data_IF_147440386955
#
_entry.id   IF_147440386955
#
_cell.length_a   1.000
_cell.length_b   1.000
_cell.length_c   1.000
_cell.angle_alpha   90.00
_cell.angle_beta   90.00
_cell.angle_gamma   90.00
#
_symmetry.space_group_name_H-M   'P 1'
#
loop_
_entity.id
_entity.type
_entity.pdbx_description
1 polymer ?
#
# COMPACT_ATOMS: atom_id res chain seq x y z
N UNK A 1 -7.93 6.52 20.84
CA UNK A 1 -8.43 5.46 19.28
C UNK A 1 -7.52 4.98 19.06
N UNK A 2 -7.05 3.37 18.95
CA UNK A 2 -6.06 2.56 18.54
C UNK A 2 -5.88 1.80 17.18
N UNK A 3 -4.90 1.09 16.83
CA UNK A 3 -4.33 1.04 15.92
C UNK A 3 -3.88 -0.66 16.13
N UNK A 4 -3.66 -1.80 15.45
CA UNK A 4 -3.34 -2.91 15.29
C UNK A 4 -1.82 -2.69 14.73
N UNK A 5 -0.55 -2.64 15.25
CA UNK A 5 0.40 -3.25 14.92
C UNK A 5 0.80 -4.59 14.87
N UNK A 6 2.11 -4.98 14.05
CA UNK A 6 2.29 -6.14 14.10
C UNK A 6 2.72 -7.02 15.40
N UNK A 7 3.26 -6.16 16.03
CA UNK A 7 3.31 -6.88 17.63
C UNK A 7 2.19 -6.90 18.82
N UNK A 8 1.24 -6.14 17.99
CA UNK A 8 -0.24 -5.46 19.05
C UNK A 8 -0.89 -4.49 18.66
N UNK A 9 -1.55 -4.13 19.83
CA UNK A 9 -2.48 -3.09 20.08
C UNK A 9 -1.89 -1.56 20.58
N UNK A 10 -1.61 -0.65 19.59
CA UNK A 10 -1.14 0.76 19.86
C UNK A 10 -2.28 2.13 20.30
N UNK A 11 -1.89 2.68 21.07
CA UNK A 11 -2.87 3.92 21.03
C UNK A 11 -2.44 4.79 20.01
N UNK A 12 -3.32 5.26 19.00
CA UNK A 12 -2.84 6.44 18.17
C UNK A 12 -2.11 7.33 18.67
N UNK A 13 -1.59 7.95 19.90
CA UNK A 13 -1.45 8.91 19.91
C UNK A 13 0.29 8.75 20.20
N UNK A 14 0.62 7.01 20.50
CA UNK A 14 1.67 6.77 20.85
C UNK A 14 2.38 6.97 19.22
N UNK A 15 1.96 6.84 18.23
CA UNK A 15 2.66 6.42 16.78
C UNK A 15 3.66 7.46 15.97
N UNK A 16 4.03 8.69 17.08
CA UNK A 16 4.51 9.91 16.58
C UNK A 16 4.49 10.14 14.81
N UNK A 17 5.74 10.26 14.35
CA UNK A 17 5.77 10.66 12.57
C UNK A 17 5.33 9.57 11.94
N UNK A 18 4.75 8.98 11.23
CA UNK A 18 4.24 8.01 10.67
C UNK A 18 4.43 8.18 9.09
N UNK A 19 4.82 6.84 8.58
CA UNK A 19 4.99 6.91 6.90
C UNK A 19 4.17 6.45 6.66
N UNK A 20 2.91 6.47 6.05
CA UNK A 20 1.77 5.83 5.95
C UNK A 20 1.10 4.64 4.83
N UNK A 21 2.64 4.75 3.78
CA UNK A 21 2.40 3.72 2.77
C UNK A 21 3.94 3.42 2.57
N UNK A 22 3.94 2.45 2.29
CA UNK A 22 5.60 1.76 2.38
C UNK A 22 5.92 0.16 2.38
N UNK A 23 6.91 -0.58 1.89
CA UNK A 23 7.17 -1.83 1.83
C UNK A 23 8.55 -2.07 2.45
N UNK A 24 8.29 -2.71 3.42
CA UNK A 24 9.47 -3.57 4.35
C UNK A 24 10.35 -4.14 3.13
N UNK A 25 9.41 -5.23 2.57
CA UNK A 25 9.32 -6.40 1.91
C UNK A 25 8.59 -6.64 0.75
N UNK A 26 9.10 -6.98 -0.07
CA UNK A 26 7.83 -6.57 -1.76
C UNK A 26 8.83 -7.74 -2.77
N UNK A 27 8.35 -8.40 -3.54
CA UNK A 27 8.71 -9.16 -4.43
C UNK A 27 7.51 -8.70 -5.73
N UNK A 28 7.84 -7.70 -6.74
CA UNK A 28 7.23 -7.26 -8.03
C UNK A 28 7.60 -7.76 -9.16
N UNK A 29 8.71 -9.09 -9.10
CA UNK A 29 9.58 -9.77 -10.37
C UNK A 29 8.40 -10.26 -11.14
N UNK A 30 7.35 -11.08 -10.65
CA UNK A 30 6.07 -11.75 -11.29
C UNK A 30 5.43 -10.73 -12.21
N UNK A 31 5.55 -9.58 -12.12
CA UNK A 31 5.16 -8.32 -12.75
C UNK A 31 5.31 -7.69 -14.15
N UNK A 32 6.99 -7.67 -13.27
CA UNK A 32 8.09 -7.45 -14.61
C UNK A 32 7.48 -7.99 -15.94
N UNK A 33 7.42 -7.25 -17.31
CA UNK A 33 7.79 -7.62 -18.71
C UNK A 33 8.91 -8.41 -18.89
N UNK A 34 8.56 -9.97 -19.15
CA UNK A 34 9.75 -10.69 -19.66
C UNK A 34 10.60 -10.34 -20.44
N UNK A 35 12.06 -10.38 -20.62
CA UNK A 35 13.05 -9.56 -21.44
C UNK A 35 13.04 -10.52 -22.71
N UNK A 36 12.98 -9.44 -23.90
CA UNK A 36 13.05 -10.83 -25.40
C UNK A 36 14.17 -10.77 -26.21
N UNK A 37 14.70 -9.51 -25.96
CA UNK A 37 16.27 -9.99 -26.62
C UNK A 37 17.33 -10.87 -25.79
N UNK A 38 18.75 -11.20 -26.74
CA UNK A 38 19.91 -12.07 -25.20
C UNK A 38 19.98 -10.43 -24.86
N UNK A 39 20.59 -9.52 -24.85
CA UNK A 39 21.05 -8.60 -24.03
C UNK A 39 20.08 -7.90 -23.15
N UNK A 40 18.44 -7.72 -23.24
CA UNK A 40 18.00 -7.56 -21.96
C UNK A 40 17.78 -8.58 -20.77
N UNK A 41 18.23 -10.00 -21.19
CA UNK A 41 17.99 -11.26 -20.95
C UNK A 41 19.51 -10.72 -19.83
N UNK A 42 20.77 -11.00 -20.05
CA UNK A 42 21.59 -10.54 -19.79
C UNK A 42 21.14 -9.39 -18.52
N UNK A 43 21.03 -8.40 -18.84
CA UNK A 43 20.91 -7.09 -17.96
C UNK A 43 19.62 -7.05 -17.09
N UNK A 44 18.64 -8.03 -17.34
CA UNK A 44 17.53 -8.60 -15.97
C UNK A 44 18.07 -9.19 -14.99
N UNK A 45 19.17 -10.27 -15.66
CA UNK A 45 19.85 -11.26 -14.46
C UNK A 45 21.27 -10.54 -13.31
N UNK A 46 21.55 -9.18 -13.94
CA UNK A 46 22.59 -8.15 -12.84
C UNK A 46 21.54 -8.02 -11.62
N UNK A 47 22.96 -7.44 -10.78
CA UNK A 47 22.51 -6.97 -9.32
C UNK A 47 22.71 -5.56 -9.50
N UNK A 48 21.38 -4.85 -8.99
CA UNK A 48 21.72 -3.28 -9.09
C UNK A 48 23.27 -2.72 -8.44
N UNK A 49 24.02 -1.65 -9.61
CA UNK A 49 25.33 -1.81 -9.09
C UNK A 49 25.44 0.30 -9.61
N UNK A 50 26.80 1.06 -9.38
CA UNK A 50 26.44 2.31 -9.89
C UNK A 50 26.54 2.34 -11.56
N UNK A 51 27.12 1.19 -12.03
CA UNK A 51 27.00 1.41 -13.18
C UNK A 51 25.81 1.57 -14.66
N UNK A 52 24.86 0.52 -13.36
CA UNK A 52 23.81 0.18 -13.88
C UNK A 52 22.63 1.28 -13.97
N UNK A 53 22.37 2.22 -13.12
CA UNK A 53 22.01 3.08 -12.22
C UNK A 53 21.30 4.15 -13.50
N UNK A 54 21.66 4.24 -14.04
CA UNK A 54 21.56 4.99 -15.47
C UNK A 54 20.07 4.43 -16.55
N UNK A 55 20.05 3.05 -16.11
CA UNK A 55 19.59 1.94 -16.81
C UNK A 55 18.12 2.39 -16.04
N UNK A 56 18.39 1.79 -14.96
CA UNK A 56 16.89 2.32 -13.84
C UNK A 56 16.50 3.46 -13.86
N UNK A 57 17.12 4.49 -14.19
CA UNK A 57 16.69 5.63 -14.10
C UNK A 57 15.33 5.72 -15.26
N UNK A 58 15.67 5.35 -16.48
CA UNK A 58 15.07 4.91 -17.27
C UNK A 58 13.69 3.93 -17.14
N UNK A 59 14.32 2.66 -16.70
CA UNK A 59 13.45 1.60 -16.94
C UNK A 59 13.66 0.75 -15.16
N UNK A 60 12.67 0.91 -14.22
CA UNK A 60 12.92 0.15 -13.01
C UNK A 60 13.06 -0.97 -12.81
N UNK A 61 12.32 -1.53 -13.75
CA UNK A 61 12.28 -2.85 -13.91
C UNK A 61 12.90 -3.67 -14.92
N UNK A 62 14.15 -2.62 -15.62
CA UNK A 62 15.30 -3.91 -16.18
C UNK A 62 15.90 -4.49 -15.84
N UNK A 63 16.32 -4.06 -14.65
CA UNK A 63 16.78 -5.35 -13.59
C UNK A 63 15.89 -5.73 -12.63
N UNK A 64 15.80 -6.95 -12.32
CA UNK A 64 14.96 -8.02 -11.20
C UNK A 64 15.35 -7.84 -10.29
N UNK A 65 16.34 -7.53 -9.74
CA UNK A 65 17.00 -6.79 -8.30
C UNK A 65 16.43 -5.94 -8.27
N UNK A 66 15.94 -5.24 -8.74
CA UNK A 66 15.32 -3.68 -8.40
C UNK A 66 14.02 -3.90 -7.73
N UNK A 67 13.18 -5.31 -8.63
CA UNK A 67 12.11 -5.27 -8.32
C UNK A 67 11.54 -6.44 -6.98
N UNK A 68 12.47 -6.24 -5.94
CA UNK A 68 12.55 -7.19 -4.87
C UNK A 68 12.94 -6.61 -3.73
N UNK A 69 12.23 -6.35 -2.82
CA UNK A 69 13.22 -6.16 -1.41
C UNK A 69 13.09 -6.91 -0.54
N UNK A 70 13.78 -8.26 -0.31
CA UNK A 70 14.41 -9.13 0.53
C UNK A 70 15.16 -9.32 1.57
N UNK A 71 16.35 -8.66 1.50
CA UNK A 71 17.56 -8.07 2.26
C UNK A 71 16.86 -8.03 3.60
N UNK A 72 16.79 -8.52 4.49
CA UNK A 72 16.26 -8.02 5.95
C UNK A 72 17.76 -7.29 6.93
N UNK A 73 18.71 -7.49 6.62
CA UNK A 73 19.69 -6.34 7.19
C UNK A 73 19.77 -5.29 6.87
N UNK A 74 19.10 -4.99 5.49
CA UNK A 74 18.90 -3.48 5.07
C UNK A 74 17.95 -2.92 5.03
N UNK A 75 16.97 -3.88 5.30
CA UNK A 75 15.33 -3.09 6.03
C UNK A 75 15.45 -2.73 7.66
N UNK A 76 15.97 -3.45 7.96
CA UNK A 76 16.64 -3.08 9.67
C UNK A 76 17.69 -2.15 9.73
N UNK A 77 18.54 -1.88 8.57
CA UNK A 77 19.07 -0.57 8.63
C UNK A 77 18.50 0.45 8.67
N UNK A 78 17.96 0.68 7.40
CA UNK A 78 16.79 1.86 7.19
C UNK A 78 15.43 2.20 7.74
N UNK A 79 15.12 1.46 8.69
CA UNK A 79 13.87 1.79 9.43
C UNK A 79 14.64 2.30 11.01
N UNK A 80 15.96 1.34 10.93
CA UNK A 80 16.52 1.98 12.25
C UNK A 80 17.09 3.48 12.03
N UNK A 81 17.75 3.99 10.75
CA UNK A 81 17.69 4.86 10.53
C UNK A 81 16.62 6.44 10.32
N UNK A 82 15.30 5.69 10.06
CA UNK A 82 14.21 6.36 10.23
C UNK A 82 13.59 6.81 11.55
N UNK A 83 14.05 5.58 12.46
CA UNK A 83 13.85 5.67 14.07
C UNK A 83 14.66 6.92 14.97
N UNK A 84 15.99 6.85 13.96
CA UNK A 84 17.29 7.98 14.48
C UNK A 84 16.72 9.46 14.34
N UNK A 85 15.97 9.92 12.99
CA UNK A 85 15.62 10.57 12.24
C UNK A 85 14.41 11.18 12.98
N UNK A 86 13.42 10.51 14.27
CA UNK A 86 12.37 10.49 14.98
C UNK A 86 11.06 10.08 14.28
N UNK A 87 10.89 8.75 13.51
CA UNK A 87 10.34 8.38 12.74
C UNK A 87 9.74 7.74 14.44
N UNK A 88 8.35 7.54 14.29
CA UNK A 88 7.38 6.72 14.84
C UNK A 88 6.74 5.37 14.54
N UNK A 89 6.27 5.07 13.16
CA UNK A 89 5.27 4.40 12.97
C UNK A 89 5.41 4.06 11.76
N UNK A 90 5.27 3.29 11.08
CA UNK A 90 5.50 2.62 9.49
C UNK A 90 4.36 1.72 9.38
N UNK A 91 4.17 2.00 7.91
CA UNK A 91 2.78 1.56 7.41
C UNK A 91 3.33 0.64 6.22
N UNK A 92 2.73 -0.87 6.31
CA UNK A 92 3.52 -1.86 5.30
C UNK A 92 1.92 -2.08 4.28
N UNK A 93 2.36 -1.71 3.44
CA UNK A 93 1.22 -2.27 1.82
C UNK A 93 1.22 -3.16 1.22
N UNK A 94 2.41 -3.75 1.84
CA UNK A 94 2.64 -5.27 0.83
C UNK A 94 1.59 -6.37 1.37
N UNK A 95 0.42 -6.79 0.01
CA UNK A 95 -0.18 -7.13 0.49
C UNK A 95 0.17 -9.13 -0.14
N UNK A 96 -0.74 -9.75 -0.14
CA UNK A 96 -0.55 -11.19 0.04
C UNK A 96 -0.09 -11.62 -1.63
N UNK A 97 -0.51 -10.90 -2.49
CA UNK A 97 -0.22 -10.99 -4.24
C UNK A 97 1.18 -10.45 -4.56
N UNK A 98 1.98 -9.61 -3.27
CA UNK A 98 3.19 -9.01 -3.45
C UNK A 98 4.62 -9.30 -2.61
N UNK A 99 4.25 -10.42 -1.58
CA UNK A 99 4.95 -10.82 -0.64
C UNK A 99 4.89 -10.67 0.55
N UNK A 100 3.53 -10.48 1.26
CA UNK A 100 3.08 -10.13 2.59
C UNK A 100 3.73 -11.09 3.25
N UNK A 101 4.52 -10.71 4.49
CA UNK A 101 4.76 -11.82 5.50
C UNK A 101 4.78 -11.10 6.79
N UNK A 102 3.76 -10.98 7.69
CA UNK A 102 3.39 -10.99 9.08
C UNK A 102 4.41 -11.28 10.16
N UNK A 103 4.88 -12.89 9.82
CA UNK A 103 5.93 -13.21 10.90
C UNK A 103 7.28 -12.38 10.91
N UNK A 104 7.43 -12.05 9.66
CA UNK A 104 8.85 -11.32 9.33
C UNK A 104 8.93 -9.97 9.80
N UNK A 105 7.99 -9.38 9.42
CA UNK A 105 7.58 -8.19 10.02
C UNK A 105 7.46 -7.86 11.46
N UNK A 106 6.90 -8.76 11.97
CA UNK A 106 6.67 -8.98 13.68
C UNK A 106 8.26 -9.01 14.14
N UNK A 107 8.84 -9.87 13.61
CA UNK A 107 10.75 -10.21 13.88
C UNK A 107 11.43 -8.71 13.64
N UNK A 108 11.39 -7.75 12.94
CA UNK A 108 12.01 -6.37 12.73
C UNK A 108 11.21 -5.61 13.49
N UNK A 109 10.22 -5.85 13.04
CA UNK A 109 9.21 -4.59 14.28
C UNK A 109 9.99 -4.87 15.63
N UNK A 110 10.12 -6.02 16.24
CA UNK A 110 10.47 -6.24 17.63
C UNK A 110 11.86 -5.95 18.05
N UNK A 111 12.62 -6.40 16.92
CA UNK A 111 14.79 -6.06 16.76
C UNK A 111 14.83 -4.47 16.79
N UNK A 112 14.23 -3.46 15.70
CA UNK A 112 14.44 -2.43 15.53
C UNK A 112 13.64 -1.30 16.43
N UNK A 113 12.23 -2.16 17.23
CA UNK A 113 11.74 -1.28 17.76
C UNK A 113 10.85 0.01 17.51
N UNK A 114 10.78 -0.46 15.99
CA UNK A 114 9.22 0.55 14.98
C UNK A 114 7.83 -0.15 15.28
N UNK A 115 6.93 0.06 15.68
CA UNK A 115 5.78 -0.18 15.37
C UNK A 115 5.60 -0.49 13.78
N UNK A 116 5.21 -1.42 12.94
CA UNK A 116 4.44 -1.45 11.56
C UNK A 116 3.40 -1.97 12.02
N UNK A 117 2.64 -1.12 10.83
CA UNK A 117 1.40 -1.46 10.76
C UNK A 117 0.95 -2.15 9.32
N UNK A 118 0.44 -3.47 9.19
CA UNK A 118 0.63 -4.06 8.19
C UNK A 118 -0.85 -3.58 7.10
N UNK A 119 -0.70 -3.99 6.17
CA UNK A 119 -1.97 -3.84 5.12
C UNK A 119 -2.89 -5.00 4.76
N UNK A 120 -3.85 -5.51 4.36
CA UNK A 120 -4.59 -6.17 3.82
C UNK A 120 -5.46 -6.24 2.69
N UNK A 121 -6.27 -7.22 2.05
CA UNK A 121 -6.87 -7.20 0.31
C UNK A 121 -5.88 -7.76 -0.54
N UNK A 122 -6.49 -7.05 -1.94
CA UNK A 122 -6.08 -7.57 -3.11
C UNK A 122 -5.55 -6.37 -3.88
N UNK A 123 -4.10 -6.62 -4.33
CA UNK A 123 -3.45 -5.52 -5.04
C UNK A 123 -4.29 -5.66 -6.96
N UNK A 124 -3.46 -5.58 -7.76
CA UNK A 124 -3.87 -5.00 -8.96
C UNK A 124 -4.60 -6.54 -9.86
N UNK A 125 -5.46 -6.10 -10.93
CA UNK A 125 -5.75 -7.35 -11.33
C UNK A 125 -4.74 -8.65 -11.76
N UNK A 126 -3.77 -8.19 -12.57
CA UNK A 126 -2.88 -9.08 -12.82
C UNK A 126 -2.23 -9.67 -11.75
N UNK A 127 -2.17 -9.18 -10.04
CA UNK A 127 -1.53 -9.75 -9.17
C UNK A 127 -2.57 -11.34 -8.59
N UNK A 128 -4.22 -10.34 -8.74
CA UNK A 128 -5.24 -11.47 -8.27
C UNK A 128 -4.85 -13.51 -8.75
N UNK A 129 -5.16 -13.87 -7.28
CA UNK A 129 -4.86 -15.57 -7.51
C UNK A 129 -5.82 -16.06 -8.69
N UNK A 130 -6.34 -16.94 -9.04
CA UNK A 130 -6.06 -17.67 -10.50
C UNK A 130 -7.50 -17.87 -10.06
N UNK A 131 -8.09 -17.91 -9.00
CA UNK A 131 -9.70 -18.60 -8.01
C UNK A 131 -10.56 -17.24 -7.96
N UNK A 132 -9.95 -15.94 -8.26
CA UNK A 132 -10.49 -14.65 -8.18
C UNK A 132 -11.75 -14.30 -8.83
N UNK A 133 -11.74 -14.79 -10.05
CA UNK A 133 -12.93 -15.13 -10.72
C UNK A 133 -14.42 -15.37 -10.28
N UNK A 134 -13.81 -16.76 -9.36
CA UNK A 134 -15.16 -17.35 -8.66
C UNK A 134 -15.47 -16.72 -7.40
N UNK A 135 -14.81 -15.78 -6.92
CA UNK A 135 -15.01 -15.02 -5.71
C UNK A 135 -16.18 -14.34 -5.93
N UNK A 136 -17.03 -14.08 -4.72
CA UNK A 136 -17.78 -13.48 -4.93
C UNK A 136 -17.39 -11.94 -4.00
N UNK A 137 -17.93 -11.06 -4.06
CA UNK A 137 -18.23 -9.73 -3.05
C UNK A 137 -17.83 -9.67 -1.59
N UNK A 138 -18.48 -10.85 -1.27
CA UNK A 138 -19.12 -11.23 0.02
C UNK A 138 -17.60 -12.08 0.60
N UNK A 139 -17.55 -13.29 -0.23
CA UNK A 139 -16.04 -13.79 -0.09
C UNK A 139 -14.60 -13.20 0.24
N UNK A 140 -14.30 -12.04 -0.61
CA UNK A 140 -13.10 -11.31 -0.28
C UNK A 140 -13.74 -10.62 0.64
N UNK A 141 -14.49 -9.88 1.14
CA UNK A 141 -15.36 -9.20 2.29
C UNK A 141 -14.63 -9.66 3.52
N UNK A 142 -14.96 -11.31 3.88
CA UNK A 142 -14.66 -12.08 4.46
C UNK A 142 -13.26 -12.33 4.92
N UNK A 143 -12.51 -12.34 3.76
CA UNK A 143 -11.07 -12.33 3.95
C UNK A 143 -10.28 -11.36 4.10
N UNK A 144 -10.76 -10.24 3.86
CA UNK A 144 -10.33 -8.95 4.25
C UNK A 144 -10.71 -8.76 5.99
N UNK A 145 -11.79 -9.34 6.13
CA UNK A 145 -12.12 -8.89 7.02
C UNK A 145 -11.88 -10.21 8.05
N UNK A 146 -11.26 -10.97 7.94
CA UNK A 146 -10.48 -12.12 8.85
C UNK A 146 -9.39 -11.51 9.38
N UNK A 147 -8.49 -11.00 8.28
CA UNK A 147 -7.34 -10.55 8.32
C UNK A 147 -7.09 -9.57 9.31
N UNK A 148 -8.25 -8.17 9.49
CA UNK A 148 -8.49 -7.35 10.33
C UNK A 148 -8.91 -7.74 11.95
N UNK A 149 -9.85 -8.73 11.79
CA UNK A 149 -10.55 -8.99 12.81
C UNK A 149 -8.97 -10.21 14.13
N UNK A 150 -8.97 -11.19 13.14
CA UNK A 150 -8.34 -12.89 13.63
C UNK A 150 -7.24 -13.13 13.81
N UNK A 151 -6.62 -12.18 12.19
CA UNK A 151 -5.05 -12.26 11.70
C UNK A 151 -4.60 -12.86 10.82
N UNK A 152 -3.20 -12.79 9.44
CA UNK A 152 -2.85 -13.01 8.35
C UNK A 152 -2.32 -14.22 8.63
N UNK A 153 -2.48 -14.55 7.57
CA UNK A 153 -1.90 -15.85 6.90
C UNK A 153 -1.27 -17.27 8.21
N UNK A 154 -2.30 -17.38 8.46
CA UNK A 154 -2.21 -18.76 9.52
C UNK A 154 -1.36 -18.05 11.08
N UNK A 155 -1.37 -17.24 10.82
CA UNK A 155 -0.88 -16.12 12.50
C UNK A 155 -2.16 -15.66 13.41
N UNK A 156 -1.95 -15.29 14.27
CA UNK A 156 -2.43 -13.80 14.66
C UNK A 156 -2.67 -12.40 14.90
N UNK A 157 -1.75 -12.23 13.99
CA UNK A 157 -1.27 -10.54 13.99
C UNK A 157 -2.44 -10.06 12.62
N UNK A 158 -2.65 -9.20 13.60
CA UNK A 158 -4.22 -8.59 12.36
C UNK A 158 -3.54 -7.36 11.91
N UNK A 159 -4.03 -7.55 10.78
CA UNK A 159 -4.04 -5.85 9.46
C UNK A 159 -4.46 -5.16 10.25
N UNK A 160 -4.25 -3.34 10.33
CA UNK A 160 -4.37 -2.05 10.90
C UNK A 160 -4.98 -1.28 10.32
N UNK A 161 -4.83 -1.65 8.65
CA UNK A 161 -5.49 -0.85 7.72
C UNK A 161 -5.67 -1.75 7.03
N UNK A 162 -6.61 -1.41 5.46
CA UNK A 162 -7.24 -1.94 4.42
C UNK A 162 -6.47 -1.47 3.41
N UNK A 163 -5.51 -2.47 2.42
CA UNK A 163 -4.97 -1.57 0.79
C UNK A 163 -3.73 -2.31 1.26
N UNK A 164 -2.81 -1.90 0.31
CA UNK A 164 -3.46 -1.04 -0.42
C UNK A 164 -4.41 -1.68 -1.82
N UNK A 165 -5.19 -1.62 -1.87
CA UNK A 165 -6.29 -2.07 -2.96
C UNK A 165 -5.98 -1.66 -4.44
N UNK A 166 -6.04 -2.74 -5.32
CA UNK A 166 -5.54 -2.31 -6.55
C UNK A 166 -6.25 -2.43 -7.13
N UNK A 167 -6.12 -0.63 -8.65
CA UNK A 167 -6.92 -0.34 -9.63
C UNK A 167 -5.63 -0.74 -10.62
N UNK A 168 -6.36 -0.75 -11.73
CA UNK A 168 -5.10 -0.89 -13.31
C UNK A 168 -5.67 0.56 -13.62
N UNK A 169 -5.06 1.01 -15.18
CA UNK A 169 -5.55 1.91 -15.47
C UNK A 169 -6.78 1.87 -16.15
N UNK A 170 -7.57 1.10 -16.12
CA UNK A 170 -8.94 0.57 -16.29
C UNK A 170 -9.29 -0.11 -15.21
N UNK A 171 -10.15 0.19 -14.37
CA UNK A 171 -11.01 -0.47 -13.57
C UNK A 171 -11.51 -2.06 -14.06
N UNK A 172 -11.02 -2.77 -13.53
CA UNK A 172 -11.47 -4.56 -14.02
C UNK A 172 -12.53 -4.88 -13.35
N UNK A 173 -13.26 -5.71 -13.32
CA UNK A 173 -14.32 -6.61 -13.06
C UNK A 173 -13.88 -6.86 -11.42
N UNK A 174 -13.24 -7.54 -11.71
CA UNK A 174 -12.17 -8.04 -9.85
C UNK A 174 -11.65 -7.00 -9.17
N UNK A 175 -11.15 -5.87 -9.76
CA UNK A 175 -10.70 -4.95 -8.67
C UNK A 175 -12.38 -4.28 -8.69
N UNK A 176 -12.82 -3.98 -9.16
CA UNK A 176 -14.34 -3.18 -8.44
C UNK A 176 -14.64 -4.23 -7.47
N UNK A 177 -14.70 -5.51 -7.49
CA UNK A 177 -14.94 -6.42 -6.66
C UNK A 177 -14.19 -6.33 -5.16
N UNK A 178 -13.02 -6.20 -5.14
CA UNK A 178 -11.89 -6.38 -4.19
C UNK A 178 -12.30 -4.14 -3.59
N UNK A 179 -12.38 -3.62 -4.37
CA UNK A 179 -12.93 -2.38 -3.82
C UNK A 179 -14.11 -2.07 -3.09
N UNK A 180 -15.35 -2.80 -3.42
CA UNK A 180 -16.41 -3.12 -2.81
C UNK A 180 -16.47 -3.33 -1.68
N UNK A 181 -15.49 -4.82 -1.69
CA UNK A 181 -15.23 -5.78 -0.79
C UNK A 181 -14.77 -4.73 0.49
N UNK A 182 -14.16 -4.31 0.34
CA UNK A 182 -12.58 -3.30 1.58
C UNK A 182 -13.77 -2.18 1.96
N UNK A 183 -14.87 -1.33 1.11
CA UNK A 183 -15.52 0.04 1.59
C UNK A 183 -16.66 -0.85 3.13
N UNK A 184 -16.88 -2.37 2.48
CA UNK A 184 -17.65 -2.83 3.12
C UNK A 184 -16.87 -3.18 4.48
N UNK A 185 -16.25 -3.69 4.62
CA UNK A 185 -14.81 -3.80 5.74
C UNK A 185 -14.58 -2.72 6.51
N UNK A 186 -14.42 -1.67 5.61
CA UNK A 186 -13.97 -0.32 6.15
C UNK A 186 -15.26 0.17 7.25
N UNK A 187 -16.58 0.14 6.64
CA UNK A 187 -17.79 0.57 6.70
C UNK A 187 -17.93 -0.01 8.21
N UNK A 188 -17.83 -1.44 8.83
CA UNK A 188 -17.86 -1.76 9.93
C UNK A 188 -16.87 -1.97 10.73
N UNK A 189 -15.35 -1.80 10.63
CA UNK A 189 -14.49 -1.87 10.84
C UNK A 189 -13.88 0.10 11.75
N UNK A 190 -14.36 0.80 10.73
CA UNK A 190 -13.29 1.94 10.81
C UNK A 190 -11.97 2.03 10.45
N UNK A 191 -11.69 1.26 9.86
CA UNK A 191 -10.14 1.20 9.83
C UNK A 191 -9.62 2.12 8.59
N UNK A 192 -8.34 2.47 8.40
CA UNK A 192 -8.20 3.04 7.38
C UNK A 192 -8.47 2.68 5.98
N UNK A 193 -8.73 3.16 4.88
CA UNK A 193 -8.02 2.24 3.26
C UNK A 193 -7.51 2.92 2.56
N UNK A 194 -6.90 2.69 2.30
CA UNK A 194 -5.83 2.56 0.76
C UNK A 194 -6.27 2.06 -0.26
N UNK A 195 -5.98 3.13 -1.36
CA UNK A 195 -5.80 2.60 -2.35
C UNK A 195 -4.96 2.61 -3.32
N UNK A 196 -4.63 2.00 -4.10
CA UNK A 196 -3.55 1.88 -5.35
C UNK A 196 -4.39 2.46 -6.63
N UNK A 197 -3.92 3.19 -6.99
CA UNK A 197 -4.48 4.18 -8.63
C UNK A 197 -3.21 3.81 -9.33
N UNK A 198 -3.37 3.31 -10.66
CA UNK A 198 -2.30 3.06 -11.40
C UNK A 198 -2.01 4.74 -11.88
N UNK A 199 -0.60 4.39 -11.84
CA UNK A 199 0.14 5.50 -12.07
C UNK A 199 0.14 7.14 -12.87
N UNK A 200 -0.87 6.82 -14.06
CA UNK A 200 -1.08 7.67 -14.78
C UNK A 200 -2.44 7.64 -15.51
N UNK A 201 -2.89 6.80 -14.57
CA UNK A 201 -4.40 7.08 -14.89
C UNK A 201 -4.87 7.94 -13.63
N UNK A 202 -6.20 8.40 -13.83
CA UNK A 202 -6.68 9.61 -13.24
C UNK A 202 -8.23 9.22 -12.32
N UNK A 203 -8.33 7.60 -12.35
CA UNK A 203 -9.55 7.06 -12.07
C UNK A 203 -9.76 7.16 -10.40
N UNK A 204 -8.97 7.66 -9.52
CA UNK A 204 -9.41 8.24 -8.10
C UNK A 204 -10.79 8.50 -7.80
N UNK A 205 -10.81 10.12 -8.29
CA UNK A 205 -12.55 10.19 -8.44
C UNK A 205 -13.87 9.25 -8.43
N UNK A 206 -13.38 8.48 -9.42
CA UNK A 206 -14.59 7.30 -9.99
C UNK A 206 -13.94 6.30 -8.36
N UNK A 207 -12.97 6.04 -8.01
CA UNK A 207 -12.69 5.32 -6.67
C UNK A 207 -13.06 5.37 -5.51
N UNK A 208 -13.31 6.95 -5.63
CA UNK A 208 -14.04 7.10 -3.93
C UNK A 208 -15.31 7.16 -4.22
N UNK A 209 -15.76 7.71 -5.81
CA UNK A 209 -16.92 7.57 -5.89
C UNK A 209 -17.96 6.21 -5.41
N UNK A 210 -17.26 5.65 -6.23
CA UNK A 210 -17.88 3.54 -5.97
C UNK A 210 -17.16 3.53 -4.50
N UNK A 211 -16.40 3.94 -3.62
CA UNK A 211 -16.53 3.01 -1.97
C UNK A 211 -17.49 3.70 -1.16
N UNK A 212 -17.65 5.13 -1.87
CA UNK A 212 -18.91 5.68 -1.07
C UNK A 212 -20.09 5.12 -0.84
N UNK A 213 -20.74 5.41 -2.45
CA UNK A 213 -21.61 4.45 -2.63
C UNK A 213 -21.98 3.32 -2.16
N UNK A 214 -21.01 2.42 -1.65
CA UNK A 214 -20.86 1.38 -0.54
C UNK A 214 -20.39 1.41 0.71
N UNK A 215 -20.50 2.72 1.16
CA UNK A 215 -20.58 2.70 2.88
C UNK A 215 -19.13 3.24 3.61
N UNK A 216 -18.33 3.30 2.66
CA UNK A 216 -17.20 3.74 3.19
C UNK A 216 -17.19 5.32 3.76
N UNK A 217 -16.46 5.85 4.87
CA UNK A 217 -16.41 6.83 5.08
C UNK A 217 -15.03 7.13 4.19
N UNK A 218 -15.48 8.66 3.39
CA UNK A 218 -14.46 9.02 2.49
C UNK A 218 -13.33 9.56 3.00
N UNK A 219 -13.69 10.27 4.32
CA UNK A 219 -12.19 10.99 5.29
C UNK A 219 -11.41 9.54 5.54
N UNK A 220 -11.50 8.55 5.49
CA UNK A 220 -10.73 7.15 6.16
C UNK A 220 -10.44 6.55 4.62
N UNK A 221 -10.50 7.20 3.60
CA UNK A 221 -10.38 6.99 2.12
C UNK A 221 -8.87 7.98 1.93
N UNK A 222 -7.62 6.83 1.70
CA UNK A 222 -6.86 7.51 1.24
C UNK A 222 -6.07 6.66 -0.44
N UNK A 223 -6.35 8.03 -1.45
CA UNK A 223 -5.90 7.88 -2.80
C UNK A 223 -4.67 7.83 -2.99
N UNK A 224 -4.07 6.71 -3.37
CA UNK A 224 -2.24 6.67 -3.32
C UNK A 224 -2.00 7.13 -4.88
N UNK A 225 -0.76 7.63 -5.26
CA UNK A 225 0.20 7.53 -6.31
C UNK A 225 -0.58 8.98 -7.31
N UNK A 226 -0.96 9.79 -6.59
CA UNK A 226 -1.70 11.09 -7.26
C UNK A 226 -0.60 12.26 -7.70
N UNK A 227 0.71 11.67 -7.33
CA UNK A 227 1.73 12.67 -7.37
C UNK A 227 2.42 12.57 -8.39
N UNK A 228 2.79 11.65 -9.17
CA UNK A 228 3.41 11.17 -10.48
C UNK A 228 2.96 12.09 -11.60
N UNK A 229 1.76 12.85 -11.54
CA UNK A 229 1.97 13.86 -12.60
C UNK A 229 0.24 14.76 -11.47
N UNK A 230 1.40 15.97 -11.41
CA UNK A 230 0.77 16.90 -10.18
C UNK A 230 -0.57 18.34 -10.64
N UNK A 231 -1.61 17.54 -10.93
CA UNK A 231 -3.09 18.31 -11.53
C UNK A 231 -3.73 18.89 -10.29
N UNK A 232 -3.63 19.93 -9.96
CA UNK A 232 -4.07 20.70 -9.01
C UNK A 232 -5.99 20.77 -8.56
N UNK A 233 -6.54 20.73 -9.71
CA UNK A 233 -8.01 20.83 -9.86
C UNK A 233 -8.60 18.79 -9.47
N UNK A 234 -7.78 18.00 -10.10
CA UNK A 234 -7.98 17.01 -9.62
C UNK A 234 -7.64 16.73 -8.34
N UNK A 235 -6.55 17.04 -7.60
CA UNK A 235 -6.14 17.14 -6.46
C UNK A 235 -7.14 17.87 -5.61
N UNK A 236 -7.82 18.54 -5.50
CA UNK A 236 -8.90 19.79 -4.58
C UNK A 236 -10.39 18.53 -5.03
N UNK A 237 -10.21 18.29 -6.58
CA UNK A 237 -11.85 17.09 -6.84
C UNK A 237 -11.40 16.44 -5.48
N UNK A 238 -10.90 15.44 -5.55
CA UNK A 238 -10.43 14.54 -4.64
C UNK A 238 -10.38 14.97 -3.19
N UNK A 239 -9.93 16.31 -2.99
CA UNK A 239 -10.41 16.55 -1.01
C UNK A 239 -11.57 17.11 -1.02
N UNK A 240 -12.20 17.65 -1.84
CA UNK A 240 -13.68 18.01 -2.17
C UNK A 240 -14.84 16.87 -1.73
N UNK A 241 -14.28 15.65 -2.19
CA UNK A 241 -15.04 14.32 -1.83
C UNK A 241 -14.70 14.18 -0.45
N UNK A 242 -14.27 14.47 0.08
CA UNK A 242 -13.67 14.04 1.95
C UNK A 242 -12.44 12.78 1.98
N UNK A 243 -11.88 12.65 0.68
CA UNK A 243 -11.07 11.74 0.87
C UNK A 243 -9.46 11.94 1.00
N UNK A 244 -8.68 11.35 2.21
CA UNK A 244 -7.08 12.15 1.79
C UNK A 244 -6.30 11.59 0.66
N UNK A 245 -5.56 12.01 -0.17
CA UNK A 245 -4.91 11.64 -0.93
C UNK A 245 -2.82 11.97 -0.61
N UNK A 246 -2.55 10.65 -1.72
CA UNK A 246 -0.59 10.75 -0.58
C UNK A 246 -0.57 11.00 -2.09
N UNK A 247 1.23 11.95 -1.64
CA UNK A 247 2.08 12.25 -2.34
C UNK A 247 3.36 11.15 -1.93
N UNK A 248 3.87 10.16 -2.93
CA UNK A 248 4.62 9.51 -2.53
C UNK A 248 6.50 9.79 -2.70
N UNK A 249 6.30 10.84 -4.34
CA UNK A 249 7.70 10.49 -4.68
C UNK A 249 7.84 12.02 -4.26
N UNK A 250 8.04 12.14 -2.90
CA UNK A 250 8.78 13.11 -1.80
C UNK A 250 10.62 13.09 -2.18
N UNK A 251 11.19 13.39 -3.40
CA UNK A 251 12.22 13.68 -3.39
C UNK A 251 12.26 15.42 -2.69
N UNK A 252 11.24 15.80 -2.31
CA UNK A 252 10.91 17.38 -2.01
C UNK A 252 9.51 16.99 -0.99
N UNK A 253 9.57 16.99 0.30
CA UNK A 253 8.33 16.94 1.01
C UNK A 253 7.11 17.54 1.23
N UNK A 254 5.96 17.02 1.34
CA UNK A 254 4.65 17.95 1.70
C UNK A 254 3.70 16.95 2.01
N UNK A 255 3.30 16.69 2.80
CA UNK A 255 1.89 16.30 3.73
C UNK A 255 0.79 17.32 4.04
N UNK A 256 -0.04 17.75 2.98
CA UNK A 256 -1.27 18.60 3.12
C UNK A 256 -2.83 18.21 3.88
N UNK A 257 -2.61 18.88 5.54
CA UNK A 257 -4.22 18.77 5.87
C UNK A 257 -5.10 19.61 6.04
N UNK A 258 -6.20 18.71 5.41
CA UNK A 258 -7.40 20.24 5.65
C UNK A 258 -7.44 20.73 6.69
N UNK A 259 -7.56 22.33 6.49
CA UNK A 259 -7.91 22.92 7.45
C UNK A 259 -8.95 22.96 8.44
N UNK A 260 -8.54 22.86 9.37
CA UNK A 260 -9.50 22.44 10.71
C UNK A 260 -10.81 23.42 10.52
N UNK A 261 -12.24 22.91 10.38
CA UNK A 261 -13.22 24.22 10.58
C UNK A 261 -13.13 25.42 11.38
N UNK A 262 -13.19 26.72 10.94
CA UNK A 262 -13.31 28.06 12.12
C UNK A 262 -14.11 27.81 12.86
N UNK A 263 -14.23 27.17 14.01
CA UNK A 263 -15.16 27.40 14.99
C UNK A 263 -15.77 29.05 14.84
N UNK A 264 -17.47 29.14 15.51
CA UNK A 264 -17.70 30.52 15.25
C UNK A 264 -17.08 31.34 16.43
#
# INVERSE_FOLDING_TARGET
MSVFTVTGRMETNQLGWVLPHEHAFIDLRRFVSPPQSISEKKLASEKVNLTNFGVLQRNPYAILDNAVIDEEDVVKAELTAFKRAGGGAFVDLTLRDIGRDPALLAGVSREVGIPIIAGCGYYIHASHPKDMDDKTVDDIAGEIHRDVSYGMDGTNIRAGVIGEIGTSAVIHPNEKKTLIAAAMVQQQTGLGLHVHTDLWARQGLAVIDLLTEHGAAPDKVCINHVDVDIVPDYLKALLDRGGLYRVRQLRQGVLFRPAAQKRA
#
